data_IF_897909224779
#
_entry.id   IF_897909224779
#
_cell.length_a   1.000
_cell.length_b   1.000
_cell.length_c   1.000
_cell.angle_alpha   90.00
_cell.angle_beta   90.00
_cell.angle_gamma   90.00
#
_symmetry.space_group_name_H-M   'P 1'
#
loop_
_entity.id
_entity.type
_entity.pdbx_description
1 polymer ?
#
# COMPACT_ATOMS: atom_id res chain seq x y z
N UNK A 1 14.07 -22.23 1.52
CA UNK A 1 13.11 -20.98 2.11
C UNK A 1 12.47 -20.02 0.88
N UNK A 2 11.04 -19.71 1.30
CA UNK A 2 9.85 -19.21 0.42
C UNK A 2 10.44 -18.03 0.08
N UNK A 3 10.55 -17.30 -0.96
CA UNK A 3 11.08 -16.05 -1.47
C UNK A 3 9.59 -15.28 -1.56
N UNK A 4 9.55 -13.90 -2.08
CA UNK A 4 8.37 -13.21 -2.44
C UNK A 4 8.03 -13.58 -3.80
N UNK A 5 8.77 -14.11 -4.40
CA UNK A 5 8.31 -14.74 -5.73
C UNK A 5 7.10 -15.80 -5.66
N UNK A 6 7.40 -16.90 -4.63
CA UNK A 6 6.24 -17.71 -4.18
C UNK A 6 5.31 -17.42 -3.76
N UNK A 7 5.49 -16.47 -2.71
CA UNK A 7 4.06 -15.79 -1.90
C UNK A 7 3.70 -15.32 -2.96
N UNK A 8 4.21 -14.28 -4.10
CA UNK A 8 3.12 -13.94 -5.21
C UNK A 8 2.14 -14.85 -6.08
N UNK A 9 3.60 -16.33 -6.39
CA UNK A 9 2.53 -16.86 -6.97
C UNK A 9 1.36 -17.82 -6.23
N UNK A 10 1.41 -17.93 -4.67
CA UNK A 10 0.08 -18.66 -4.42
C UNK A 10 -0.59 -17.65 -4.25
N UNK A 11 -0.62 -16.28 -3.82
CA UNK A 11 -1.36 -14.69 -3.83
C UNK A 11 -2.47 -14.84 -5.06
N UNK A 12 -1.76 -15.28 -6.12
CA UNK A 12 -2.38 -15.34 -7.81
C UNK A 12 -3.11 -16.51 -8.13
N UNK A 13 -2.96 -17.92 -7.41
CA UNK A 13 -3.70 -18.82 -7.24
C UNK A 13 -5.02 -18.51 -6.46
N UNK A 14 -4.83 -17.81 -5.54
CA UNK A 14 -6.15 -17.59 -4.43
C UNK A 14 -6.47 -16.28 -5.14
N UNK A 15 -6.01 -15.62 -6.10
CA UNK A 15 -7.18 -14.56 -6.59
C UNK A 15 -7.70 -14.58 -7.33
N UNK A 16 -7.44 -15.67 -8.76
CA UNK A 16 -7.86 -16.40 -9.71
C UNK A 16 -9.34 -16.90 -8.93
N UNK A 17 -9.18 -17.83 -8.10
CA UNK A 17 -10.19 -18.56 -7.37
C UNK A 17 -11.66 -17.52 -6.99
N UNK A 18 -11.18 -16.08 -6.71
CA UNK A 18 -12.07 -15.38 -6.35
C UNK A 18 -12.70 -14.61 -7.60
N UNK A 19 -11.71 -14.16 -8.60
CA UNK A 19 -11.91 -13.82 -9.80
C UNK A 19 -12.84 -14.55 -10.65
N UNK A 20 -13.06 -16.17 -10.39
CA UNK A 20 -13.78 -17.07 -11.10
C UNK A 20 -15.61 -16.68 -10.29
N UNK A 21 -15.37 -15.71 -9.01
CA UNK A 21 -16.53 -15.64 -8.79
C UNK A 21 -17.17 -14.52 -8.62
N UNK A 22 -16.99 -13.41 -9.81
CA UNK A 22 -17.16 -12.33 -10.68
C UNK A 22 -17.04 -11.23 -9.38
N UNK A 23 -15.75 -11.57 -8.49
CA UNK A 23 -15.37 -10.55 -7.31
C UNK A 23 -14.59 -9.73 -8.59
N UNK A 24 -14.88 -8.09 -8.91
CA UNK A 24 -13.82 -7.28 -9.20
C UNK A 24 -12.79 -7.02 -8.34
N UNK A 25 -11.55 -7.35 -8.85
CA UNK A 25 -9.90 -7.02 -8.71
C UNK A 25 -9.37 -6.32 -9.42
N UNK A 26 -8.72 -5.39 -9.16
CA UNK A 26 -7.58 -4.67 -9.67
C UNK A 26 -6.44 -4.97 -9.32
N UNK A 27 -5.04 -5.34 -9.89
CA UNK A 27 -4.11 -5.73 -9.08
C UNK A 27 -2.94 -5.05 -9.57
N UNK A 28 -1.95 -4.21 -9.00
CA UNK A 28 -1.25 -3.65 -9.92
C UNK A 28 0.14 -4.33 -8.77
N UNK A 29 1.25 -4.38 -9.69
CA UNK A 29 2.77 -4.99 -9.66
C UNK A 29 3.79 -4.06 -9.21
N UNK A 30 4.79 -4.11 -8.47
CA UNK A 30 6.06 -3.79 -8.85
C UNK A 30 6.79 -4.46 -8.07
N UNK A 31 7.24 -5.73 -8.70
CA UNK A 31 8.05 -6.82 -8.52
C UNK A 31 9.69 -6.49 -8.03
N UNK A 32 10.11 -4.90 -8.83
CA UNK A 32 11.66 -4.97 -8.60
C UNK A 32 11.58 -4.45 -7.40
N UNK A 33 10.36 -4.00 -6.20
CA UNK A 33 10.40 -3.24 -5.01
C UNK A 33 9.16 -4.48 -3.98
N UNK A 34 9.43 -5.74 -4.18
CA UNK A 34 8.63 -6.42 -3.88
C UNK A 34 7.56 -6.00 -3.55
N UNK A 35 6.02 -5.18 -4.33
CA UNK A 35 5.24 -4.70 -3.63
C UNK A 35 3.74 -5.19 -5.18
N UNK A 36 3.16 -5.39 -4.27
CA UNK A 36 1.52 -5.56 -4.66
C UNK A 36 0.85 -4.92 -4.19
N UNK A 37 -0.68 -4.34 -5.24
CA UNK A 37 -1.64 -3.34 -4.08
C UNK A 37 -2.69 -4.33 -5.10
N UNK A 38 -3.33 -4.34 -3.88
CA UNK A 38 -4.99 -5.24 -4.54
C UNK A 38 -6.02 -3.85 -4.08
N UNK A 39 -6.82 -4.07 -4.93
CA UNK A 39 -7.85 -2.73 -4.95
C UNK A 39 -9.30 -3.63 -5.83
N UNK A 40 -10.57 -3.84 -4.18
CA UNK A 40 -11.74 -4.02 -4.78
C UNK A 40 -12.66 -3.07 -5.68
N UNK A 41 -13.72 -3.40 -5.70
CA UNK A 41 -14.57 -3.14 -6.79
C UNK A 41 -15.15 -1.54 -6.58
N UNK A 42 -14.63 -1.72 -5.72
CA UNK A 42 -15.19 0.27 -4.90
C UNK A 42 -14.19 1.64 -4.97
N UNK A 43 -12.91 1.01 -5.12
CA UNK A 43 -11.58 1.84 -5.57
C UNK A 43 -11.97 2.62 -6.51
N UNK A 44 -12.05 4.28 -6.20
CA UNK A 44 -11.90 5.65 -6.82
C UNK A 44 -10.95 5.96 -7.20
N UNK A 45 -10.57 6.47 -8.20
CA UNK A 45 -9.55 7.94 -8.20
C UNK A 45 -9.21 8.84 -7.00
N UNK A 46 -10.28 9.05 -6.01
CA UNK A 46 -9.89 9.96 -4.91
C UNK A 46 -9.33 9.31 -3.74
N UNK A 47 -10.43 7.90 -3.81
CA UNK A 47 -9.61 6.92 -2.87
C UNK A 47 -8.25 6.65 -3.03
N UNK A 48 -7.60 6.44 -4.22
CA UNK A 48 -6.38 5.76 -4.66
C UNK A 48 -5.31 7.29 -4.73
N UNK A 49 -5.66 7.96 -4.74
CA UNK A 49 -4.95 9.38 -4.46
C UNK A 49 -5.08 9.39 -2.79
N UNK A 50 -6.08 9.62 -2.25
CA UNK A 50 -5.94 9.54 -0.67
C UNK A 50 -5.19 8.67 0.10
N UNK A 51 -4.96 7.55 -0.26
CA UNK A 51 -4.27 6.71 0.47
C UNK A 51 -2.82 6.74 -0.21
N UNK A 52 -2.13 7.13 -1.37
CA UNK A 52 -1.03 7.88 -1.95
C UNK A 52 -0.58 8.75 -0.57
N UNK A 53 -1.13 9.79 -0.41
CA UNK A 53 -1.12 10.92 -0.06
C UNK A 53 -0.58 10.47 2.35
N UNK A 54 -1.48 9.42 1.94
CA UNK A 54 -1.18 8.92 3.84
C UNK A 54 0.20 8.24 3.74
N UNK A 55 0.68 7.53 2.19
CA UNK A 55 2.09 7.05 2.13
C UNK A 55 3.18 7.66 2.45
N UNK A 56 2.76 9.42 1.88
CA UNK A 56 3.44 10.13 2.01
C UNK A 56 3.47 10.69 3.42
N UNK A 57 2.48 10.46 4.32
CA UNK A 57 2.61 11.45 5.53
C UNK A 57 3.54 10.27 6.65
N UNK A 58 3.68 9.08 6.13
CA UNK A 58 3.94 8.16 6.82
C UNK A 58 5.29 8.74 6.48
N UNK A 59 6.01 8.75 5.67
CA UNK A 59 7.38 9.27 5.30
C UNK A 59 7.62 10.18 5.54
N UNK A 60 7.10 11.30 6.05
CA UNK A 60 7.49 12.40 5.97
C UNK A 60 7.44 12.64 7.48
N UNK A 61 6.31 11.50 8.37
CA UNK A 61 6.41 11.32 9.90
C UNK A 61 7.89 10.77 10.52
N UNK A 62 8.29 9.65 9.59
CA UNK A 62 9.39 8.71 10.22
C UNK A 62 10.62 9.44 9.42
N UNK A 63 10.31 10.46 8.53
CA UNK A 63 11.69 11.21 8.50
C UNK A 63 11.77 12.35 9.55
N UNK A 64 10.85 12.74 10.34
CA UNK A 64 10.95 14.02 10.77
C UNK A 64 10.94 13.81 12.19
N UNK A 65 10.51 12.40 13.12
CA UNK A 65 10.48 12.16 13.99
C UNK A 65 12.50 11.80 14.70
N UNK A 66 13.31 12.09 13.66
CA UNK A 66 14.37 12.11 13.91
C UNK A 66 15.08 13.35 14.43
N UNK A 67 14.27 14.18 13.97
CA UNK A 67 14.52 16.11 14.04
C UNK A 67 14.49 16.31 15.59
N UNK A 68 15.67 17.04 16.10
CA UNK A 68 15.74 17.09 17.54
C UNK A 68 14.62 18.22 18.21
N UNK A 69 13.80 18.80 17.13
CA UNK A 69 12.91 19.76 17.73
C UNK A 69 11.14 18.93 17.60
N UNK A 70 11.24 18.11 16.88
CA UNK A 70 10.48 17.45 16.13
C UNK A 70 8.77 17.41 17.17
N UNK A 71 9.03 17.13 18.60
CA UNK A 71 7.84 17.26 19.52
C UNK A 71 7.21 18.62 19.27
N UNK A 72 8.35 19.37 19.35
CA UNK A 72 7.82 20.94 19.44
C UNK A 72 7.07 21.44 18.16
N UNK A 73 7.25 21.14 17.17
CA UNK A 73 7.16 21.47 15.50
C UNK A 73 5.70 20.03 15.38
N UNK A 74 5.62 19.17 16.03
CA UNK A 74 4.15 18.44 15.71
C UNK A 74 3.29 18.76 16.62
N UNK A 75 3.46 19.21 18.47
CA UNK A 75 2.04 20.22 18.81
C UNK A 75 1.88 21.53 18.60
N UNK A 76 2.57 22.39 17.47
CA UNK A 76 2.69 23.34 17.24
C UNK A 76 1.69 23.38 16.04
N UNK A 77 1.47 22.16 14.91
CA UNK A 77 1.26 22.13 14.05
C UNK A 77 -0.69 21.47 14.16
N UNK A 78 -0.30 20.80 15.26
CA UNK A 78 -2.45 20.46 15.37
C UNK A 78 -2.97 21.46 16.05
#
# INVERSE_FOLDING_TARGET
MTTFENFYHDLIEFIEKYEQQNIPLKIEKDLDNDIIKIFGEKITSLARAKNGLNDVTELAYATAEHHPYWDLLYNSSE
#
